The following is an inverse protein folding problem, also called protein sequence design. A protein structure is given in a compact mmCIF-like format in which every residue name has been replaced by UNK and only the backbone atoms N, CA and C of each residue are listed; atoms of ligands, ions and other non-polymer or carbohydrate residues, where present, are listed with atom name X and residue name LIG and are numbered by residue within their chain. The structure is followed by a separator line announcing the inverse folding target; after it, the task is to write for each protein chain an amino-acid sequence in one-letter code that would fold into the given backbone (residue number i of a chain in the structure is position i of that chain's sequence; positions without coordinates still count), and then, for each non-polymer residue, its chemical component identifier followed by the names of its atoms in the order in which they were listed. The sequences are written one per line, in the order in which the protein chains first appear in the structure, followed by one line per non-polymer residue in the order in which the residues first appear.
data_IF_480233751271
#
_entry.id   IF_480233751271
#
_cell.length_a   1.000
_cell.length_b   1.000
_cell.length_c   1.000
_cell.angle_alpha   90.00
_cell.angle_beta   90.00
_cell.angle_gamma   90.00
#
_symmetry.space_group_name_H-M   'P 1'
#
loop_
_entity.id
_entity.type
_entity.pdbx_description
1 polymer ?
#
# COMPACT_ATOMS: atom_id res chain seq x y z
N UNK A 1 11.97 1.05 -3.59
CA UNK A 1 11.68 -0.78 -3.62
C UNK A 1 11.68 -1.00 -5.28
N UNK A 2 12.82 -0.26 -6.18
CA UNK A 2 12.64 -0.59 -7.60
C UNK A 2 13.54 -1.53 -8.08
N UNK A 3 13.04 -2.66 -8.44
CA UNK A 3 14.08 -4.12 -8.43
C UNK A 3 13.88 -4.81 -7.23
N UNK A 4 13.19 -4.69 -6.56
CA UNK A 4 13.22 -5.95 -5.20
C UNK A 4 11.97 -6.79 -5.53
N UNK A 5 12.03 -8.02 -4.97
CA UNK A 5 11.23 -8.77 -4.69
C UNK A 5 10.66 -8.85 -4.19
N UNK A 6 8.82 -8.90 -4.24
CA UNK A 6 8.18 -9.63 -3.55
C UNK A 6 7.55 -10.57 -3.74
N UNK A 7 6.91 -11.12 -2.72
CA UNK A 7 5.73 -12.20 -3.00
C UNK A 7 4.46 -11.42 -2.16
N UNK A 8 3.33 -12.06 -2.69
CA UNK A 8 2.06 -11.33 -1.98
C UNK A 8 1.01 -12.55 -2.31
N UNK A 9 -0.61 -12.53 -1.11
CA UNK A 9 -1.31 -13.48 -0.90
C UNK A 9 -2.38 -12.48 -0.33
N UNK A 10 -3.38 -12.97 -1.64
CA UNK A 10 -4.50 -12.22 -0.62
C UNK A 10 -5.38 -13.11 -0.36
N UNK A 11 -6.05 -13.76 0.96
CA UNK A 11 -6.55 -14.64 1.53
C UNK A 11 -8.66 -14.04 1.02
N UNK A 12 -9.32 -15.74 0.70
CA UNK A 12 -10.66 -14.78 0.70
C UNK A 12 -11.33 -14.63 2.27
N UNK A 13 -12.38 -14.13 2.21
CA UNK A 13 -12.66 -13.14 3.29
C UNK A 13 -13.15 -14.20 3.94
N UNK A 14 -13.40 -13.82 5.24
CA UNK A 14 -13.62 -15.04 6.70
C UNK A 14 -15.18 -14.66 6.36
N UNK A 15 -15.70 -16.23 6.63
CA UNK A 15 -17.41 -16.18 6.53
C UNK A 15 -17.63 -15.24 7.51
N UNK A 16 -18.83 -14.42 6.29
CA UNK A 16 -19.60 -13.41 7.22
C UNK A 16 -18.81 -12.24 7.43
N UNK A 17 -18.00 -12.09 7.03
CA UNK A 17 -16.76 -10.73 6.84
C UNK A 17 -16.65 -10.01 5.17
N UNK A 18 -16.35 -8.77 5.47
CA UNK A 18 -15.92 -8.15 4.16
C UNK A 18 -14.36 -7.81 4.13
N UNK A 19 -13.42 -8.46 5.17
CA UNK A 19 -12.29 -8.20 5.39
C UNK A 19 -11.78 -9.19 4.85
N UNK A 20 -10.41 -9.25 4.43
CA UNK A 20 -9.69 -10.05 3.90
C UNK A 20 -7.87 -9.76 4.13
N UNK A 21 -7.40 -10.95 4.33
CA UNK A 21 -6.25 -11.11 4.67
C UNK A 21 -5.42 -10.87 3.81
N UNK A 22 -4.23 -9.84 3.90
CA UNK A 22 -3.09 -9.65 2.62
C UNK A 22 -1.74 -10.27 3.74
N UNK A 23 -1.48 -10.91 2.93
CA UNK A 23 0.31 -11.68 3.49
C UNK A 23 1.06 -11.29 2.31
N UNK A 24 2.16 -10.05 2.94
CA UNK A 24 3.14 -9.66 2.40
C UNK A 24 4.18 -10.03 2.65
N UNK A 25 5.27 -10.11 1.44
CA UNK A 25 7.03 -10.21 1.22
C UNK A 25 6.90 -9.70 1.28
N UNK A 26 8.24 -8.76 1.26
CA UNK A 26 8.71 -7.44 0.62
C UNK A 26 10.06 -6.87 1.07
N UNK A 27 10.78 -5.98 0.67
CA UNK A 27 11.76 -4.65 0.97
C UNK A 27 10.89 -3.58 1.19
N UNK A 28 11.24 -3.63 2.94
CA UNK A 28 10.57 -2.59 2.92
C UNK A 28 11.32 -0.87 2.81
N UNK A 29 10.65 0.03 2.31
CA UNK A 29 11.24 1.68 2.02
C UNK A 29 12.31 1.59 3.41
N UNK A 30 13.51 2.35 3.08
CA UNK A 30 14.94 2.42 4.14
C UNK A 30 13.87 3.88 5.15
N UNK A 31 13.94 3.37 6.45
CA UNK A 31 14.05 4.33 6.93
C UNK A 31 13.38 5.98 6.90
N UNK A 32 14.92 6.36 6.25
CA UNK A 32 14.91 7.44 5.78
C UNK A 32 13.96 8.04 4.77
N UNK A 33 13.33 6.98 3.95
CA UNK A 33 12.26 7.49 3.45
C UNK A 33 10.68 7.41 3.65
N UNK A 34 10.41 6.89 4.99
CA UNK A 34 9.67 6.81 5.70
C UNK A 34 9.78 7.83 7.47
N UNK A 35 10.34 8.90 7.05
CA UNK A 35 10.78 9.61 8.12
C UNK A 35 11.17 9.31 9.71
N UNK A 36 12.25 8.19 9.23
CA UNK A 36 12.53 7.44 11.03
C UNK A 36 11.87 6.37 10.88
N UNK A 37 10.79 5.77 10.36
CA UNK A 37 9.88 4.74 11.00
C UNK A 37 10.46 3.06 10.51
N UNK A 38 10.39 2.29 10.98
CA UNK A 38 10.60 0.88 10.59
C UNK A 38 9.67 0.28 10.27
N UNK A 39 9.16 -0.65 9.25
CA UNK A 39 8.10 -1.62 9.06
C UNK A 39 9.25 -3.15 8.73
N UNK A 40 8.06 -3.70 9.20
CA UNK A 40 8.53 -5.03 8.74
C UNK A 40 8.24 -5.76 7.73
N UNK A 41 9.24 -6.77 6.89
CA UNK A 41 9.13 -6.97 5.55
C UNK A 41 8.19 -7.96 5.62
N UNK A 42 7.52 -8.78 6.30
CA UNK A 42 6.32 -9.77 6.41
C UNK A 42 5.04 -9.02 7.03
N UNK A 43 4.54 -8.06 6.44
CA UNK A 43 3.68 -7.73 7.29
C UNK A 43 1.72 -8.84 6.82
N UNK A 44 1.45 -8.58 7.95
CA UNK A 44 -0.12 -9.16 7.75
C UNK A 44 -0.89 -7.45 7.61
N UNK A 45 -1.99 -7.49 6.27
CA UNK A 45 -2.64 -6.43 6.36
C UNK A 45 -4.36 -6.99 6.53
N UNK A 46 -4.98 -6.29 6.59
CA UNK A 46 -6.37 -6.55 6.92
C UNK A 46 -6.67 -5.67 5.84
N UNK A 47 -7.25 -6.09 4.32
CA UNK A 47 -7.86 -5.21 3.88
C UNK A 47 -9.43 -5.26 3.34
N UNK A 48 -10.19 -4.57 2.59
CA UNK A 48 -11.49 -4.64 2.13
C UNK A 48 -11.73 -5.28 0.76
N UNK A 49 -13.05 -5.41 0.09
CA UNK A 49 -13.27 -5.78 -1.26
C UNK A 49 -12.48 -4.73 -2.43
N UNK A 50 -12.00 -3.41 -1.83
CA UNK A 50 -11.45 -2.63 -2.65
C UNK A 50 -9.89 -2.40 -2.00
N UNK A 51 -10.00 -3.66 -1.66
CA UNK A 51 -8.25 -3.15 -0.91
C UNK A 51 -7.45 -2.16 0.02
N UNK A 52 -8.77 -1.57 -0.08
CA UNK A 52 -8.21 -0.14 1.11
C UNK A 52 -8.04 -0.67 2.33
N UNK A 53 -7.02 -0.48 3.03
CA UNK A 53 -5.94 -0.93 4.31
C UNK A 53 -7.21 -0.55 5.54
N UNK A 54 -7.99 -1.66 6.37
CA UNK A 54 -8.06 -1.77 7.27
C UNK A 54 -7.53 -1.63 8.67
N UNK A 55 -6.75 -2.60 8.58
CA UNK A 55 -5.44 -2.51 9.62
C UNK A 55 -4.74 -3.03 9.20
N UNK A 56 -3.14 -2.80 9.97
CA UNK A 56 -1.78 -3.23 9.65
C UNK A 56 -1.40 -3.58 10.96
N UNK A 57 -0.98 -5.05 11.17
CA UNK A 57 -0.75 -5.54 12.33
C UNK A 57 1.01 -6.11 12.06
N UNK A 58 1.75 -5.75 12.58
CA UNK A 58 2.87 -6.43 12.53
C UNK A 58 2.72 -7.90 13.72
N UNK A 59 3.70 -9.00 12.92
CA UNK A 59 4.71 -9.64 13.96
C UNK A 59 5.24 -9.80 14.84
N UNK A 60 6.18 -8.49 14.89
CA UNK A 60 6.67 -8.49 15.62
C UNK A 60 7.11 -6.51 15.40
N UNK A 61 7.29 -6.06 16.49
CA UNK A 61 7.22 -4.78 16.40
C UNK A 61 6.01 -3.40 16.99
N UNK A 62 6.45 -2.76 16.97
CA UNK A 62 5.44 -1.80 17.69
C UNK A 62 4.47 -0.43 16.39
N UNK A 63 4.98 -0.55 14.92
CA UNK A 63 4.68 0.39 13.68
C UNK A 63 3.53 -0.60 13.61
N UNK A 64 2.25 0.36 13.64
CA UNK A 64 0.92 -0.22 12.96
C UNK A 64 -0.25 0.36 12.27
N UNK A 65 -1.00 0.35 11.91
CA UNK A 65 -2.05 1.03 11.57
C UNK A 65 -3.57 0.09 12.28
N UNK A 66 -3.98 1.22 13.23
CA UNK A 66 -5.88 0.76 14.02
C UNK A 66 -6.84 1.66 13.04
N UNK A 67 -7.87 1.33 12.74
CA UNK A 67 -8.94 2.14 12.57
C UNK A 67 -9.45 2.47 13.61
N UNK A 68 -10.34 3.93 13.43
CA UNK A 68 -10.72 4.77 14.32
C UNK A 68 -11.90 5.24 14.03
N UNK A 69 -13.19 4.94 14.77
CA UNK A 69 -14.46 5.18 14.77
C UNK A 69 -15.13 6.79 14.60
N UNK A 70 -14.67 7.43 16.02
CA UNK A 70 -14.79 9.09 16.32
C UNK A 70 -13.74 9.66 17.00
N UNK A 71 -13.08 10.55 15.69
CA UNK A 71 -13.67 10.75 14.17
C UNK A 71 -13.06 9.14 13.54
N UNK A 72 -13.81 9.02 12.30
CA UNK A 72 -13.52 7.84 11.46
C UNK A 72 -11.80 8.04 10.96
N UNK A 73 -10.96 7.78 11.00
CA UNK A 73 -10.05 7.56 10.12
C UNK A 73 -9.02 6.40 10.93
N UNK A 74 -7.70 6.63 10.69
CA UNK A 74 -6.54 5.77 11.47
C UNK A 74 -6.00 6.19 12.34
N UNK A 75 -5.59 5.49 13.49
CA UNK A 75 -4.71 5.81 14.67
C UNK A 75 -3.25 5.16 14.04
N UNK A 76 -2.03 5.74 13.72
CA UNK A 76 -0.75 5.22 13.13
C UNK A 76 -0.13 5.00 14.32
N UNK A 77 0.63 3.90 14.52
CA UNK A 77 1.58 3.80 15.40
C UNK A 77 2.93 3.89 14.60
N UNK A 78 4.39 4.52 15.03
CA UNK A 78 5.50 4.55 14.56
C UNK A 78 6.72 4.12 15.51
N UNK A 79 7.34 3.00 15.34
CA UNK A 79 8.47 2.56 15.76
C UNK A 79 9.44 3.81 15.01
N UNK A 80 9.96 4.08 15.80
CA UNK A 80 10.93 5.41 15.57
C UNK A 80 12.61 4.83 16.02
N UNK A 81 13.48 4.74 15.14
CA UNK A 81 14.97 4.52 15.71
C UNK A 81 15.87 5.29 15.53
N UNK A 82 16.72 6.38 16.60
CA UNK A 82 17.59 7.18 16.55
C UNK A 82 18.44 7.16 17.78
N UNK A 83 19.89 6.23 16.87
CA UNK A 83 20.89 6.17 17.12
C UNK A 83 20.43 4.56 17.86
N UNK A 84 20.78 4.40 19.37
CA UNK A 84 20.33 3.38 20.09
C UNK A 84 18.67 3.38 20.84
N UNK A 85 18.21 4.34 20.73
CA UNK A 85 16.91 4.80 21.18
C UNK A 85 15.99 4.05 20.22
N UNK A 86 14.49 3.78 21.15
CA UNK A 86 13.48 3.27 20.30
C UNK A 86 12.38 4.21 21.01
N UNK A 87 11.91 5.18 19.80
CA UNK A 87 10.55 6.07 20.35
C UNK A 87 9.34 5.21 19.52
N UNK A 88 8.04 5.35 20.40
CA UNK A 88 6.82 5.21 19.83
C UNK A 88 5.86 6.07 19.49
N UNK A 89 5.86 7.28 18.26
CA UNK A 89 4.94 7.73 17.76
C UNK A 89 3.91 7.41 17.30
N UNK A 90 2.51 8.04 17.83
CA UNK A 90 0.93 8.11 17.21
C UNK A 90 0.88 8.80 16.65
N UNK A 91 0.55 8.87 15.31
CA UNK A 91 0.01 9.95 14.44
C UNK A 91 -1.68 9.87 14.12
N UNK A 92 -2.46 10.44 14.06
CA UNK A 92 -4.23 10.41 14.13
C UNK A 92 -4.37 10.82 11.68
N UNK A 93 -4.56 9.49 11.34
CA UNK A 93 -5.23 10.62 10.26
C UNK A 93 -6.79 10.10 10.14
N UNK A 94 -7.15 11.54 9.43
CA UNK A 94 -8.77 11.31 9.46
C UNK A 94 -8.89 11.36 7.85
N UNK A 95 -10.50 10.72 7.92
CA UNK A 95 -11.28 10.35 6.59
C UNK A 95 -11.19 9.32 6.14
N UNK A 96 -11.62 8.79 4.88
CA UNK A 96 -12.29 7.24 4.38
C UNK A 96 -11.40 6.34 4.76
N UNK A 97 -11.49 5.01 4.25
CA UNK A 97 -9.98 4.51 4.45
C UNK A 97 -9.60 4.54 2.73
N UNK A 98 -7.89 4.34 2.79
CA UNK A 98 -7.60 4.05 1.57
C UNK A 98 -6.13 3.10 1.59
N UNK A 99 -5.53 3.02 0.03
CA UNK A 99 -4.26 2.44 -0.06
C UNK A 99 -2.82 3.00 1.04
N UNK A 100 -2.31 2.49 1.21
CA UNK A 100 -0.82 2.82 1.81
C UNK A 100 0.01 3.45 0.29
N UNK A 101 0.54 4.33 0.55
CA UNK A 101 1.04 4.94 -0.72
C UNK A 101 2.66 4.58 -1.00
N UNK A 102 3.30 3.54 -0.20
CA UNK A 102 4.41 2.73 -0.18
C UNK A 102 4.02 1.32 -1.47
N UNK A 103 2.79 0.72 -0.48
CA UNK A 103 2.59 -0.43 -0.98
C UNK A 103 1.39 -0.32 -2.75
N UNK A 104 1.33 1.05 -3.10
CA UNK A 104 0.55 1.15 -4.21
C UNK A 104 1.08 0.16 -5.78
N UNK A 105 2.49 -0.31 -5.92
CA UNK A 105 2.27 -0.61 -6.87
C UNK A 105 1.97 -2.78 -6.54
N UNK A 106 1.96 -2.55 -5.24
CA UNK A 106 1.98 -4.39 -5.21
C UNK A 106 0.16 -3.93 -5.06
N UNK A 107 -0.29 -3.34 -4.37
CA UNK A 107 -2.29 -2.91 -4.63
C UNK A 107 -2.51 -3.42 -6.09
N UNK A 108 -1.75 -2.53 -7.05
CA UNK A 108 -1.74 -2.45 -8.65
C UNK A 108 -1.91 -3.61 -9.23
N UNK A 109 -0.91 -4.64 -8.53
CA UNK A 109 -0.87 -5.73 -9.30
C UNK A 109 -1.80 -6.51 -9.09
N UNK A 110 -2.44 -6.53 -7.66
CA UNK A 110 -3.68 -7.05 -7.05
C UNK A 110 -5.19 -6.47 -7.68
N UNK A 111 -5.16 -5.79 -7.84
CA UNK A 111 -6.93 -4.58 -8.01
C UNK A 111 -6.62 -4.14 -9.21
N UNK A 112 -5.78 -3.90 -9.95
CA UNK A 112 -5.81 -3.07 -11.53
C UNK A 112 -5.67 -3.98 -12.35
N UNK A 113 -7.11 -3.44 -13.19
CA UNK A 113 -7.64 -3.88 -14.75
C UNK A 113 -7.50 -3.07 -15.98
N UNK A 114 -7.04 -3.91 -17.31
CA UNK A 114 -6.88 -2.95 -18.18
C UNK A 114 -7.73 -1.99 -18.87
N UNK A 115 -9.39 -2.27 -18.69
CA UNK A 115 -10.61 -1.89 -19.08
C UNK A 115 -11.32 -1.38 -18.21
N UNK A 116 -10.82 -1.33 -16.76
CA UNK A 116 -11.36 -1.13 -15.52
C UNK A 116 -11.02 0.74 -15.27
N UNK A 117 -12.23 1.83 -15.00
CA UNK A 117 -11.94 2.63 -13.92
C UNK A 117 -11.99 2.81 -12.92
N UNK A 118 -11.04 3.58 -12.16
CA UNK A 118 -11.34 3.70 -10.51
C UNK A 118 -10.53 5.25 -10.48
N UNK A 119 -10.86 5.45 -9.09
CA UNK A 119 -10.12 6.08 -8.12
C UNK A 119 -10.37 6.00 -6.89
N UNK A 120 -9.01 5.83 -6.24
CA UNK A 120 -8.62 5.17 -4.82
C UNK A 120 -8.11 6.26 -3.99
N UNK A 121 -8.26 6.64 -2.91
CA UNK A 121 -7.36 7.47 -1.85
C UNK A 121 -6.28 6.70 -1.53
N UNK A 122 -4.91 7.31 -1.79
CA UNK A 122 -3.81 7.01 -1.25
C UNK A 122 -3.22 7.59 0.15
N UNK A 123 -3.01 6.80 1.13
CA UNK A 123 -2.63 7.50 2.34
C UNK A 123 -0.80 7.32 2.53
N UNK A 124 -0.14 8.12 2.80
CA UNK A 124 1.40 8.32 3.11
C UNK A 124 1.75 7.51 4.67
N UNK A 125 1.42 6.88 5.04
CA UNK A 125 0.83 6.23 6.78
C UNK A 125 1.89 6.47 7.58
N UNK A 126 3.17 6.71 7.08
CA UNK A 126 4.39 6.52 7.76
C UNK A 126 5.35 7.58 7.28
N UNK A 127 5.13 8.32 6.06
CA UNK A 127 6.10 9.68 5.47
C UNK A 127 5.42 10.47 6.14
N UNK A 128 6.04 11.66 5.37
CA UNK A 128 5.64 13.11 5.48
C UNK A 128 4.24 13.55 4.72
N UNK A 129 3.80 12.86 3.71
CA UNK A 129 2.44 13.28 2.88
C UNK A 129 1.12 12.43 3.28
N UNK A 130 1.63 12.30 4.82
CA UNK A 130 -0.18 11.59 5.90
C UNK A 130 -1.00 12.11 5.41
N UNK A 131 -1.08 13.81 5.20
CA UNK A 131 -2.38 14.67 5.42
C UNK A 131 -2.86 15.33 4.04
N UNK A 132 -1.81 14.80 2.85
CA UNK A 132 -1.99 15.21 1.50
C UNK A 132 -3.35 14.65 1.15
N UNK A 133 -4.63 15.12 0.35
CA UNK A 133 -5.24 14.61 -0.66
C UNK A 133 -4.92 13.56 -1.68
N UNK A 134 -4.34 12.39 -1.35
CA UNK A 134 -3.47 12.02 -2.35
C UNK A 134 -4.32 10.34 -2.98
N UNK A 135 -4.33 10.46 -4.73
CA UNK A 135 -4.95 9.91 -5.03
C UNK A 135 -4.13 8.51 -6.43
N UNK A 136 -4.89 7.62 -6.53
CA UNK A 136 -4.48 6.86 -7.34
C UNK A 136 -5.66 6.74 -8.60
N UNK A 137 -5.65 7.08 -9.79
CA UNK A 137 -6.53 6.95 -10.50
C UNK A 137 -6.05 6.28 -12.10
N UNK A 138 -7.25 5.67 -12.67
CA UNK A 138 -6.94 4.62 -13.90
C UNK A 138 -8.12 4.49 -14.32
N UNK A 139 -8.11 4.48 -15.91
CA UNK A 139 -8.87 4.88 -17.51
C UNK A 139 -8.26 3.00 -18.24
N UNK A 140 -8.80 3.43 -19.21
CA UNK A 140 -8.51 2.32 -19.99
C UNK A 140 -6.92 3.40 -20.99
N UNK A 141 -6.01 3.08 -21.03
CA UNK A 141 -4.48 3.54 -21.34
C UNK A 141 -3.84 4.88 -20.22
N UNK A 142 -4.50 5.14 -19.26
CA UNK A 142 -4.34 6.34 -18.55
C UNK A 142 -4.43 5.43 -16.97
N UNK A 143 -2.94 5.56 -16.26
CA UNK A 143 -2.72 5.65 -14.81
C UNK A 143 -2.24 6.75 -14.24
N UNK A 144 -2.61 7.34 -13.43
CA UNK A 144 -1.70 8.49 -12.32
C UNK A 144 -1.64 7.74 -10.95
N UNK A 145 -0.86 8.21 -10.26
CA UNK A 145 -0.40 7.82 -8.65
C UNK A 145 0.01 8.90 -8.16
N UNK A 146 -0.57 9.42 -7.49
CA UNK A 146 -0.28 10.91 -6.35
C UNK A 146 0.28 11.71 -7.44
N UNK A 147 -0.57 12.01 -8.27
CA UNK A 147 -0.24 12.79 -8.98
C UNK A 147 0.92 12.87 -10.92
N UNK A 148 1.65 12.03 -10.58
CA UNK A 148 2.51 10.92 -11.43
C UNK A 148 2.10 10.11 -12.20
N UNK A 149 2.08 10.89 -13.63
CA UNK A 149 1.63 9.63 -14.54
C UNK A 149 2.82 8.36 -14.72
N UNK A 150 1.88 7.29 -14.68
CA UNK A 150 2.57 5.48 -14.73
C UNK A 150 2.11 5.16 -15.65
N UNK A 151 3.00 4.22 -16.13
CA UNK A 151 2.80 3.18 -17.39
C UNK A 151 2.76 1.83 -16.77
N UNK A 152 1.01 1.39 -17.28
CA UNK A 152 0.63 0.24 -17.05
C UNK A 152 0.66 -1.35 -17.95
N UNK A 153 1.37 -2.13 -18.30
CA UNK A 153 1.40 -2.88 -19.65
C UNK A 153 0.47 -4.12 -18.82
N UNK A 154 -0.51 -4.68 -19.48
CA UNK A 154 -1.45 -5.94 -19.34
C UNK A 154 -0.82 -7.31 -20.25
N UNK A 155 -1.12 -8.33 -19.28
CA UNK A 155 -1.15 -9.68 -19.40
C UNK A 155 -2.26 -10.10 -19.97
N UNK A 156 -2.08 -11.09 -20.65
CA UNK A 156 -3.28 -11.76 -21.69
C UNK A 156 -4.78 -11.99 -21.27
N UNK A 157 -4.92 -11.57 -19.71
CA UNK A 157 -5.92 -11.57 -19.06
C UNK A 157 -6.11 -10.41 -19.27
N UNK A 158 -5.90 -8.77 -19.14
CA UNK A 158 -6.03 -8.35 -18.78
C UNK A 158 -5.79 -7.37 -17.78
N UNK A 159 -4.77 -8.24 -16.66
CA UNK A 159 -4.29 -7.99 -15.21
C UNK A 159 -2.90 -6.99 -15.11
N UNK A 160 -2.69 -6.50 -14.75
CA UNK A 160 -1.18 -6.34 -14.38
C UNK A 160 0.00 -6.71 -14.77
N UNK A 161 0.88 -6.68 -15.63
CA UNK A 161 2.53 -7.62 -16.19
C UNK A 161 3.37 -6.51 -15.57
N UNK A 162 3.81 -5.43 -15.98
CA UNK A 162 4.40 -4.42 -15.88
C UNK A 162 3.92 -3.26 -15.51
N UNK A 163 4.53 -2.38 -14.34
CA UNK A 163 4.69 -0.49 -14.13
C UNK A 163 6.10 -0.03 -14.38
N UNK A 164 5.61 0.82 -14.83
CA UNK A 164 6.57 1.84 -14.68
C UNK A 164 6.54 2.99 -14.65
N UNK A 165 7.04 4.24 -14.22
CA UNK A 165 7.59 5.16 -13.64
C UNK A 165 7.29 6.48 -14.97
N UNK A 166 6.81 7.47 -14.90
CA UNK A 166 6.71 8.45 -16.21
C UNK A 166 8.05 8.92 -17.20
N UNK A 167 9.26 8.26 -16.14
CA UNK A 167 10.39 7.89 -16.93
C UNK A 167 10.51 6.66 -18.00
N UNK A 168 9.93 5.97 -17.35
CA UNK A 168 9.89 5.02 -18.16
C UNK A 168 10.74 3.42 -17.42
N UNK A 169 11.14 4.38 -15.97
CA UNK A 169 11.80 3.55 -15.45
C UNK A 169 10.91 2.13 -14.56
N UNK A 170 11.44 0.58 -14.56
CA UNK A 170 10.83 -0.05 -13.96
C UNK A 170 10.23 0.02 -12.64
N UNK A 171 8.96 -0.15 -12.54
CA UNK A 171 8.52 0.20 -10.91
C UNK A 171 8.41 -1.82 -10.37
N UNK A 172 7.78 -2.07 -11.45
CA UNK A 172 7.20 -3.54 -11.13
C UNK A 172 7.30 -4.67 -12.07
N UNK A 173 7.28 -5.51 -12.00
CA UNK A 173 7.35 -6.85 -13.07
C UNK A 173 6.43 -7.85 -12.01
N UNK A 174 5.26 -8.47 -12.68
CA UNK A 174 4.65 -9.55 -11.73
C UNK A 174 4.86 -10.64 -12.78
N UNK A 175 6.00 -11.69 -11.98
CA UNK A 175 6.48 -12.82 -12.49
C UNK A 175 5.62 -14.45 -11.79
N UNK A 176 4.49 -14.61 -12.18
CA UNK A 176 3.74 -15.75 -11.45
C UNK A 176 2.56 -15.19 -10.78
N UNK A 177 1.35 -15.20 -11.72
CA UNK A 177 -0.15 -15.46 -10.42
C UNK A 177 -0.41 -16.63 -10.98
N UNK A 178 -1.14 -17.00 -9.87
CA UNK A 178 -1.86 -18.98 -9.60
C UNK A 178 -3.19 -18.25 -8.43
#
# INVERSE_FOLDING_TARGET
MRGARFWVRLHPPAVGGEARQLELVYTPPTPEALGGSVLHDSPYLQVDGHLAIIAWDLRDGLSGIKPTKDPAGYKVMREMVVGDDHTIKARAILGARGWDLHLVPVLLALGWRADANAEVRLIDFYGARGLEPLVARWSPGELTVAGERWQAEADADGRLLRLRDAAGGEILVVAGRK
#
